data_IF_478822941403
#
_entry.id   IF_478822941403
#
_cell.length_a   1.000
_cell.length_b   1.000
_cell.length_c   1.000
_cell.angle_alpha   90.00
_cell.angle_beta   90.00
_cell.angle_gamma   90.00
#
_symmetry.space_group_name_H-M   'P 1'
#
loop_
_entity.id
_entity.type
_entity.pdbx_description
1 polymer ?
#
# COMPACT_ATOMS: atom_id res chain seq x y z
N UNK A 1 4.57 -20.58 26.96
CA UNK A 1 5.32 -20.76 25.39
C UNK A 1 4.59 -21.65 24.22
N UNK A 2 4.87 -20.84 22.82
CA UNK A 2 4.24 -22.20 22.10
C UNK A 2 5.26 -22.98 21.58
N UNK A 3 4.81 -24.47 21.33
CA UNK A 3 5.69 -25.51 21.24
C UNK A 3 6.05 -25.09 19.22
N UNK A 4 7.33 -26.32 18.84
CA UNK A 4 7.94 -25.94 17.77
C UNK A 4 7.02 -26.20 16.46
N UNK A 5 6.10 -26.86 16.62
CA UNK A 5 5.17 -27.54 16.03
C UNK A 5 3.94 -26.34 15.62
N UNK A 6 3.48 -25.44 16.70
CA UNK A 6 2.48 -24.05 16.63
C UNK A 6 3.14 -23.37 16.16
N UNK A 7 4.71 -22.81 16.00
CA UNK A 7 5.76 -22.10 15.61
C UNK A 7 5.58 -21.65 13.82
N UNK A 8 6.01 -23.05 13.85
CA UNK A 8 6.22 -23.64 12.38
C UNK A 8 4.47 -23.53 11.54
N UNK A 9 3.33 -23.79 12.37
CA UNK A 9 2.15 -23.23 11.69
C UNK A 9 1.61 -21.59 11.28
N UNK A 10 2.18 -21.14 12.84
CA UNK A 10 1.86 -19.69 12.89
C UNK A 10 2.89 -18.62 11.65
N UNK A 11 3.73 -19.05 11.81
CA UNK A 11 5.03 -18.58 10.63
C UNK A 11 4.68 -18.86 9.21
N UNK A 12 3.99 -19.92 8.63
CA UNK A 12 3.70 -19.99 7.57
C UNK A 12 2.16 -19.36 7.34
N UNK A 13 1.43 -19.19 8.05
CA UNK A 13 0.00 -18.52 7.99
C UNK A 13 0.48 -16.54 7.54
N UNK A 14 1.75 -16.27 8.68
CA UNK A 14 2.13 -14.98 8.54
C UNK A 14 2.61 -14.97 7.51
N UNK A 15 3.50 -15.47 7.13
CA UNK A 15 3.59 -15.28 5.80
C UNK A 15 2.89 -15.03 4.59
N UNK A 16 1.83 -16.00 4.51
CA UNK A 16 0.80 -15.90 3.91
C UNK A 16 0.07 -14.56 3.46
N UNK A 17 -0.03 -14.05 4.98
CA UNK A 17 -0.89 -12.97 4.89
C UNK A 17 -0.01 -12.06 5.13
N UNK A 18 1.14 -11.49 4.90
CA UNK A 18 2.05 -10.83 4.39
C UNK A 18 1.54 -10.90 2.91
N UNK A 19 2.34 -11.84 2.25
CA UNK A 19 2.24 -11.86 0.96
C UNK A 19 0.97 -11.27 0.21
N UNK A 20 -0.19 -11.52 1.04
CA UNK A 20 -1.16 -11.10 0.58
C UNK A 20 -1.39 -9.68 0.62
N UNK A 21 -0.99 -9.10 1.92
CA UNK A 21 -1.42 -7.45 1.91
C UNK A 21 -0.46 -7.04 1.53
N UNK A 22 0.63 -7.49 1.07
CA UNK A 22 1.88 -6.93 0.08
C UNK A 22 1.02 -6.55 -1.40
N UNK A 23 0.60 -7.84 -1.71
CA UNK A 23 0.23 -7.81 -3.43
C UNK A 23 -1.16 -7.15 -3.14
N UNK A 24 -1.58 -7.04 -2.24
CA UNK A 24 -3.51 -6.65 -2.53
C UNK A 24 -2.65 -4.56 -2.42
N UNK A 25 -2.32 -4.56 -1.27
CA UNK A 25 -1.58 -2.85 -1.23
C UNK A 25 -1.27 -2.57 -2.20
N UNK A 26 -0.18 -3.35 -2.91
CA UNK A 26 0.86 -2.75 -4.12
C UNK A 26 -0.28 -2.50 -5.42
N UNK A 27 -0.87 -3.36 -5.47
CA UNK A 27 -2.21 -3.63 -6.82
C UNK A 27 -3.52 -2.09 -6.89
N UNK A 28 -3.57 -1.95 -5.55
CA UNK A 28 -4.57 -1.28 -5.25
C UNK A 28 -4.19 0.21 -5.24
N UNK A 29 -2.57 0.44 -5.16
CA UNK A 29 -2.44 1.64 -4.49
C UNK A 29 -1.96 2.20 -6.11
N UNK A 30 -1.63 1.59 -6.84
CA UNK A 30 -0.55 1.20 -8.42
C UNK A 30 -2.01 1.77 -8.81
N UNK A 31 -3.59 1.19 -9.15
CA UNK A 31 -4.24 1.39 -9.98
C UNK A 31 -4.91 2.68 -9.73
N UNK A 32 -5.18 3.33 -8.59
CA UNK A 32 -5.76 4.22 -7.58
C UNK A 32 -4.87 5.38 -8.26
N UNK A 33 -3.08 4.66 -8.01
CA UNK A 33 -2.12 6.68 -8.43
C UNK A 33 -2.30 6.61 -9.76
N UNK A 34 -2.69 5.44 -10.57
CA UNK A 34 -2.73 5.48 -12.23
C UNK A 34 -3.84 6.21 -12.52
N UNK A 35 -5.38 5.89 -11.97
CA UNK A 35 -6.26 7.00 -11.80
C UNK A 35 -6.26 8.13 -11.70
N UNK A 36 -5.44 8.81 -10.95
CA UNK A 36 -5.66 9.99 -10.24
C UNK A 36 -4.58 10.51 -11.21
N UNK A 37 -3.59 10.33 -11.18
CA UNK A 37 -2.64 10.96 -12.20
C UNK A 37 -3.10 11.01 -13.65
N UNK A 38 -4.19 10.24 -14.57
CA UNK A 38 -4.60 10.16 -15.50
C UNK A 38 -5.92 11.54 -15.59
N UNK A 39 -6.62 11.45 -14.51
CA UNK A 39 -7.34 12.44 -14.41
C UNK A 39 -7.08 13.98 -14.29
N UNK A 40 -5.78 13.86 -13.87
CA UNK A 40 -4.51 15.06 -13.84
C UNK A 40 -4.15 15.45 -14.84
N UNK A 41 -3.37 14.88 -15.65
CA UNK A 41 -3.18 15.10 -17.09
C UNK A 41 -4.46 15.28 -17.94
N UNK A 42 -5.38 14.79 -18.17
CA UNK A 42 -6.20 15.14 -18.88
C UNK A 42 -6.55 16.34 -18.47
N UNK A 43 -6.83 16.99 -17.42
CA UNK A 43 -7.02 17.85 -16.56
C UNK A 43 -6.36 19.33 -17.45
N UNK A 44 -5.01 19.17 -16.97
CA UNK A 44 -3.74 19.79 -17.28
C UNK A 44 -3.93 20.39 -18.83
N UNK A 45 -4.38 18.84 -19.80
CA UNK A 45 -4.41 19.29 -21.32
C UNK A 45 -5.20 20.09 -21.50
N UNK A 46 -7.09 20.05 -20.99
CA UNK A 46 -7.97 20.84 -21.17
C UNK A 46 -7.92 21.77 -20.91
N UNK A 47 -7.49 22.72 -20.01
CA UNK A 47 -7.29 23.49 -19.05
C UNK A 47 -5.27 23.60 -18.95
N UNK A 48 -5.15 24.78 -19.53
CA UNK A 48 -3.16 24.70 -19.30
C UNK A 48 -3.33 25.37 -17.95
N UNK A 49 -4.44 26.65 -18.21
CA UNK A 49 -3.93 27.83 -17.23
C UNK A 49 -3.87 26.98 -15.55
N UNK A 50 -4.80 26.52 -15.18
CA UNK A 50 -5.04 25.55 -14.41
C UNK A 50 -3.69 24.40 -14.03
N UNK A 51 -2.88 23.96 -14.79
CA UNK A 51 -1.79 23.14 -14.80
C UNK A 51 -1.31 23.03 -13.30
N UNK A 52 -0.56 24.07 -12.81
CA UNK A 52 0.24 24.31 -11.86
C UNK A 52 -0.64 23.44 -10.67
N UNK A 53 -2.33 23.93 -10.27
CA UNK A 53 -3.20 23.84 -9.50
C UNK A 53 -3.17 22.18 -9.49
N UNK A 54 -3.51 21.98 -10.61
CA UNK A 54 -4.20 20.33 -10.76
C UNK A 54 -2.95 19.33 -10.91
N UNK A 55 -1.65 20.13 -10.58
CA UNK A 55 -0.18 18.97 -10.20
C UNK A 55 -0.20 18.97 -8.80
N UNK A 56 -0.70 20.06 -8.31
CA UNK A 56 -0.15 20.15 -6.81
C UNK A 56 -1.13 19.24 -6.12
N UNK A 57 -2.92 19.23 -6.39
CA UNK A 57 -3.91 18.52 -6.28
C UNK A 57 -3.40 17.25 -6.43
N UNK A 58 -2.83 16.62 -7.78
CA UNK A 58 -2.67 15.45 -7.99
C UNK A 58 -1.69 14.76 -6.98
N UNK A 59 -0.47 15.24 -6.97
CA UNK A 59 0.39 15.29 -5.84
C UNK A 59 -0.46 14.85 -3.73
N UNK A 60 -1.24 15.86 -3.70
CA UNK A 60 -1.61 15.84 -2.62
C UNK A 60 -2.78 14.11 -2.42
N UNK A 61 -3.44 14.39 -3.50
CA UNK A 61 -4.32 13.14 -3.55
C UNK A 61 -3.48 11.57 -3.68
N UNK A 62 -2.70 11.76 -4.24
CA UNK A 62 -1.60 10.31 -4.65
C UNK A 62 -0.69 10.09 -3.15
N UNK A 63 -0.43 11.52 -2.26
CA UNK A 63 0.31 11.41 -1.10
C UNK A 63 -1.01 10.78 -0.25
N UNK A 64 -2.04 10.78 -0.40
CA UNK A 64 -2.86 10.45 0.48
C UNK A 64 -3.42 8.99 0.44
N UNK A 65 -3.53 9.03 -0.79
CA UNK A 65 -3.91 7.45 -1.48
C UNK A 65 -2.58 6.34 -0.80
N UNK A 66 -1.51 6.99 -1.03
CA UNK A 66 0.08 5.76 -0.37
C UNK A 66 -0.54 5.61 1.22
N UNK A 67 -1.11 6.58 2.02
CA UNK A 67 -1.02 6.82 3.43
C UNK A 67 -1.49 5.15 3.86
N UNK A 68 -2.56 4.41 3.09
CA UNK A 68 -2.95 3.01 3.36
C UNK A 68 -2.21 1.98 2.96
N UNK A 69 -1.71 2.00 1.69
CA UNK A 69 -1.08 0.64 1.66
C UNK A 69 0.62 0.79 2.41
N UNK A 70 1.33 1.88 2.65
CA UNK A 70 2.23 2.22 3.68
C UNK A 70 1.98 1.30 4.95
N UNK A 71 0.95 1.49 5.74
CA UNK A 71 0.16 1.21 6.89
C UNK A 71 0.18 -0.17 6.42
N UNK A 72 -0.54 -0.56 5.34
CA UNK A 72 -0.58 -2.09 5.46
C UNK A 72 0.82 -2.92 5.06
N UNK A 73 1.98 -2.22 4.43
CA UNK A 73 2.99 -2.96 4.04
C UNK A 73 3.93 -2.93 5.74
N UNK A 74 3.70 -2.18 6.52
CA UNK A 74 4.43 -1.91 7.72
C UNK A 74 3.76 -3.26 8.55
N UNK A 75 2.88 -3.55 8.41
CA UNK A 75 2.25 -4.70 9.41
C UNK A 75 2.62 -5.89 8.47
N UNK A 76 2.75 -6.08 7.01
CA UNK A 76 3.44 -7.11 6.34
C UNK A 76 4.52 -7.70 7.28
N UNK A 77 5.49 -6.07 7.42
CA UNK A 77 6.83 -6.49 7.75
C UNK A 77 7.07 -6.65 8.93
N UNK A 78 5.87 -6.25 9.88
CA UNK A 78 5.92 -7.09 11.39
C UNK A 78 5.32 -8.21 11.72
N UNK A 79 4.81 -8.92 10.60
CA UNK A 79 4.40 -10.20 10.06
C UNK A 79 5.51 -11.10 10.22
N UNK A 80 6.43 -10.48 9.20
CA UNK A 80 7.53 -11.48 8.70
C UNK A 80 8.69 -11.64 9.71
N UNK A 81 9.17 -9.96 9.94
CA UNK A 81 10.57 -10.22 11.20
C UNK A 81 10.68 -9.60 12.99
N UNK A 82 8.93 -9.42 13.31
CA UNK A 82 8.24 -8.84 14.40
C UNK A 82 7.23 -9.38 14.60
N UNK A 83 7.02 -10.94 14.04
CA UNK A 83 5.21 -11.71 14.34
C UNK A 83 5.37 -11.58 15.87
N UNK A 84 4.11 -10.66 16.25
CA UNK A 84 4.08 -10.89 18.05
C UNK A 84 3.47 -12.17 18.29
N UNK A 85 2.93 -13.07 17.16
CA UNK A 85 2.26 -14.34 17.48
C UNK A 85 3.39 -15.24 17.73
N UNK A 86 4.46 -15.45 17.60
CA UNK A 86 5.54 -15.94 17.75
C UNK A 86 6.04 -16.08 19.06
N UNK A 87 5.62 -15.59 19.94
CA UNK A 87 6.52 -14.77 21.15
C UNK A 87 5.89 -16.01 22.22
#
# INVERSE_FOLDING_TARGET
>A
GINIMDQTIVAQYSLIAATLIAAVAALAAAFSDTKAACKALEGMTRQPEMAGKLFTNMLVAIGLIESIPIIAIVIALVLVFANPFLK
#
